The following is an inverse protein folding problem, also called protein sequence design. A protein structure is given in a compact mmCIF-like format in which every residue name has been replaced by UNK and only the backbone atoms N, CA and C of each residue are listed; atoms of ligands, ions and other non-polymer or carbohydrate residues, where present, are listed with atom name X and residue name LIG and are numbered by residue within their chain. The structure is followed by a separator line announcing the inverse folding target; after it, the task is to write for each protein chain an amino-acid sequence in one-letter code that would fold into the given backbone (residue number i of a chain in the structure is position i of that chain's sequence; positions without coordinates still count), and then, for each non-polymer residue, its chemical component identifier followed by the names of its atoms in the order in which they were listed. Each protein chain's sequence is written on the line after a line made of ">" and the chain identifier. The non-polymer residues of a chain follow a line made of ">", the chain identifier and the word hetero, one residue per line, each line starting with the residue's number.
data_IF_159109888551
#
_entry.id   IF_159109888551
#
_cell.length_a   1.000
_cell.length_b   1.000
_cell.length_c   1.000
_cell.angle_alpha   90.00
_cell.angle_beta   90.00
_cell.angle_gamma   90.00
#
_symmetry.space_group_name_H-M   'P 1'
#
loop_
_entity.id
_entity.type
_entity.pdbx_description
1 polymer ?
#
# COMPACT_ATOMS: atom_id res chain seq x y z
N UNK A 1 -2.90 20.70 13.12
CA UNK A 1 -4.64 20.30 12.80
C UNK A 1 -4.61 19.19 12.02
N UNK A 2 -5.45 17.66 12.45
CA UNK A 2 -5.42 16.95 11.38
C UNK A 2 -6.87 16.73 10.65
N UNK A 3 -7.08 16.64 9.42
CA UNK A 3 -8.62 16.79 8.82
C UNK A 3 -8.35 15.58 7.84
N UNK A 4 -9.61 15.16 7.93
CA UNK A 4 -10.03 13.53 7.45
C UNK A 4 -11.13 13.95 6.47
N UNK A 5 -10.81 13.74 5.27
CA UNK A 5 -11.81 13.92 4.44
C UNK A 5 -12.50 12.70 3.33
N UNK A 6 -13.31 12.20 3.48
CA UNK A 6 -13.41 10.69 2.98
C UNK A 6 -13.46 10.82 1.69
N UNK A 7 -14.35 11.87 0.52
CA UNK A 7 -13.87 12.50 -0.72
C UNK A 7 -13.71 13.61 -0.88
N UNK A 8 -12.81 13.99 -2.24
CA UNK A 8 -12.33 15.61 -2.30
C UNK A 8 -12.69 15.17 -3.77
N UNK A 9 -13.82 16.12 -4.06
CA UNK A 9 -13.74 16.66 -5.74
C UNK A 9 -12.84 17.80 -5.95
N UNK A 10 -12.36 17.79 -7.38
CA UNK A 10 -11.59 18.45 -8.09
C UNK A 10 -11.75 20.12 -8.01
N UNK A 11 -10.94 20.70 -7.09
CA UNK A 11 -10.50 21.79 -6.54
C UNK A 11 -11.30 21.72 -5.31
N UNK A 12 -11.71 21.50 -4.46
CA UNK A 12 -12.52 21.21 -2.99
C UNK A 12 -11.20 21.32 -2.25
N UNK A 13 -9.81 20.63 -2.76
CA UNK A 13 -8.73 20.74 -2.10
C UNK A 13 -8.08 21.98 -1.38
N UNK A 14 -7.63 22.81 -2.90
CA UNK A 14 -7.32 23.86 -3.03
C UNK A 14 -8.13 25.11 -1.69
N UNK A 15 -9.70 24.94 -1.60
CA UNK A 15 -10.38 26.07 -1.16
C UNK A 15 -10.45 25.16 0.54
N UNK A 16 -10.18 24.23 0.97
CA UNK A 16 -10.09 23.70 2.37
C UNK A 16 -8.30 23.90 2.44
N UNK A 17 -7.39 24.15 2.22
CA UNK A 17 -6.48 24.38 2.45
C UNK A 17 -6.05 25.73 2.43
N UNK A 18 -6.47 26.75 1.86
CA UNK A 18 -7.03 28.15 1.37
C UNK A 18 -7.66 28.47 2.91
N UNK A 19 -8.83 28.31 3.73
CA UNK A 19 -9.78 28.39 4.74
C UNK A 19 -9.14 28.04 5.70
N UNK A 20 -8.48 26.83 5.76
CA UNK A 20 -7.15 26.55 6.77
C UNK A 20 -6.11 27.73 7.36
N UNK A 21 -5.77 28.07 6.19
CA UNK A 21 -4.76 29.05 6.28
C UNK A 21 -5.15 30.41 7.02
N UNK A 22 -5.97 30.80 6.45
CA UNK A 22 -6.82 31.90 6.93
C UNK A 22 -7.44 31.77 8.44
N UNK A 23 -7.38 30.21 8.88
CA UNK A 23 -7.67 30.41 10.83
C UNK A 23 -6.11 30.11 11.18
N UNK A 24 -5.16 30.45 10.74
CA UNK A 24 -3.80 30.63 11.21
C UNK A 24 -3.12 29.18 11.90
N UNK A 25 -4.12 27.85 10.94
CA UNK A 25 -3.32 26.91 11.08
C UNK A 25 -1.89 26.82 10.58
N UNK A 26 -0.86 26.42 10.48
CA UNK A 26 0.65 26.72 9.78
C UNK A 26 0.67 25.27 9.57
N UNK A 27 0.09 23.99 10.62
CA UNK A 27 0.51 22.99 10.11
C UNK A 27 -0.99 21.83 10.26
N UNK A 28 -0.71 21.75 9.22
CA UNK A 28 -2.15 21.02 8.37
C UNK A 28 -2.15 19.56 7.61
N UNK A 29 -2.46 18.10 7.99
CA UNK A 29 -2.19 16.92 7.61
C UNK A 29 -3.81 17.15 7.18
N UNK A 30 -3.74 16.35 5.77
CA UNK A 30 -4.63 16.23 5.22
C UNK A 30 -4.85 14.64 4.66
N UNK A 31 -5.86 13.64 5.59
CA UNK A 31 -6.16 12.22 5.01
C UNK A 31 -7.08 12.16 3.94
N UNK A 32 -6.81 11.86 2.45
CA UNK A 32 -7.71 11.49 1.95
C UNK A 32 -8.39 9.78 1.30
N UNK A 33 -9.67 9.42 1.42
CA UNK A 33 -9.51 7.89 0.75
C UNK A 33 -9.60 8.06 -0.99
N UNK A 34 -9.89 9.42 -1.10
CA UNK A 34 -9.72 9.44 -2.58
C UNK A 34 -9.59 10.67 -2.98
N UNK A 35 -7.96 10.83 -3.61
CA UNK A 35 -7.38 12.89 -4.66
C UNK A 35 -6.78 11.90 -5.77
N UNK A 36 -7.35 12.67 -6.80
CA UNK A 36 -6.81 12.38 -8.02
C UNK A 36 -5.38 13.63 -7.72
N UNK A 37 -3.97 13.18 -9.04
CA UNK A 37 -2.90 13.40 -8.81
C UNK A 37 -2.83 15.30 -9.00
N UNK A 38 -3.87 15.92 -10.05
CA UNK A 38 -4.23 17.03 -10.20
C UNK A 38 -4.38 17.95 -8.76
N UNK A 39 -5.35 17.13 -7.66
CA UNK A 39 -5.61 17.66 -6.54
C UNK A 39 -4.52 17.92 -5.49
N UNK A 40 -3.69 16.66 -5.79
CA UNK A 40 -2.86 16.37 -4.58
C UNK A 40 -1.80 17.20 -5.03
N UNK A 41 -1.43 17.31 -6.21
CA UNK A 41 -0.51 18.41 -6.42
C UNK A 41 -0.58 20.10 -5.97
N UNK A 42 -2.33 20.63 -6.43
CA UNK A 42 -2.71 21.81 -6.14
C UNK A 42 -2.73 21.97 -4.30
N UNK A 43 -2.83 21.12 -3.74
CA UNK A 43 -2.81 20.67 -2.09
C UNK A 43 -1.51 21.29 -1.55
N UNK A 44 -0.61 20.34 -1.89
CA UNK A 44 0.94 20.80 -1.27
C UNK A 44 1.42 21.76 -2.25
N UNK A 45 1.57 22.42 -3.15
CA UNK A 45 1.13 23.92 -3.64
C UNK A 45 0.86 24.53 -2.57
N UNK A 46 -0.22 24.90 -2.05
CA UNK A 46 -1.11 25.52 -1.03
C UNK A 46 -0.65 24.83 0.55
N UNK A 47 0.47 24.75 1.06
CA UNK A 47 1.51 24.34 1.51
C UNK A 47 0.91 22.96 2.77
N UNK A 48 -0.18 22.32 2.71
CA UNK A 48 0.26 20.90 2.94
C UNK A 48 1.36 20.59 3.00
N UNK A 49 1.61 20.07 4.17
CA UNK A 49 3.14 19.11 4.60
C UNK A 49 2.82 17.87 4.33
N UNK A 50 1.77 17.06 3.51
CA UNK A 50 1.53 15.93 3.89
C UNK A 50 0.32 15.40 3.63
N UNK A 51 0.20 14.58 2.27
CA UNK A 51 -1.02 14.14 2.09
C UNK A 51 -1.16 12.48 1.90
N UNK A 52 -2.13 11.48 1.96
CA UNK A 52 -1.96 10.29 2.03
C UNK A 52 -3.40 10.48 0.87
N UNK A 53 -3.21 9.22 -0.28
CA UNK A 53 -4.72 9.13 -0.78
C UNK A 53 -4.14 7.67 -1.40
N UNK A 54 -5.61 7.24 -1.68
CA UNK A 54 -5.33 5.86 -2.10
C UNK A 54 -6.71 5.72 -3.95
N UNK A 55 -5.82 5.12 -4.65
CA UNK A 55 -6.33 5.54 -5.50
C UNK A 55 -7.01 3.65 -6.27
N UNK A 56 -8.29 3.89 -6.22
CA UNK A 56 -9.16 2.42 -6.45
C UNK A 56 -8.69 1.77 -7.79
N UNK A 57 -8.05 2.09 -8.42
CA UNK A 57 -7.91 0.59 -9.60
C UNK A 57 -7.62 -0.38 -9.06
N UNK A 58 -9.00 -1.12 -8.68
CA UNK A 58 -8.55 -2.37 -8.46
C UNK A 58 -10.25 -2.67 -9.07
N UNK A 59 -9.68 -3.02 -10.55
CA UNK A 59 -10.82 -3.41 -11.35
C UNK A 59 -10.75 -5.25 -10.83
N UNK A 60 -12.27 -5.13 -10.28
CA UNK A 60 -13.20 -6.02 -9.97
C UNK A 60 -13.20 -7.45 -11.38
N UNK A 61 -12.55 -8.27 -11.59
CA UNK A 61 -12.53 -9.49 -12.15
C UNK A 61 -14.58 -10.52 -12.21
N UNK A 62 -14.62 -10.87 -12.86
CA UNK A 62 -16.09 -11.29 -12.93
C UNK A 62 -16.11 -12.15 -11.64
N UNK A 63 -17.73 -12.54 -10.90
CA UNK A 63 -17.67 -13.08 -9.71
C UNK A 63 -18.01 -14.69 -10.09
N UNK A 64 -17.25 -15.39 -9.52
CA UNK A 64 -17.78 -17.32 -9.54
C UNK A 64 -17.99 -16.98 -8.25
N UNK A 65 -19.20 -17.66 -8.47
CA UNK A 65 -19.64 -17.87 -6.77
C UNK A 65 -19.23 -19.00 -5.62
N UNK A 66 -19.54 -18.86 -4.66
CA UNK A 66 -20.29 -19.83 -3.34
C UNK A 66 -20.43 -19.08 -2.43
N UNK A 67 -21.38 -19.57 -1.13
CA UNK A 67 -21.81 -18.40 -0.74
C UNK A 67 -21.82 -18.83 1.08
N UNK A 68 -21.74 -17.62 1.97
CA UNK A 68 -22.04 -18.37 3.04
C UNK A 68 -20.80 -18.02 4.70
N UNK A 69 -20.06 -16.19 4.26
CA UNK A 69 -19.58 -15.73 5.33
C UNK A 69 -19.72 -14.15 5.08
N UNK A 70 -20.53 -13.78 6.02
CA UNK A 70 -20.90 -12.11 6.19
C UNK A 70 -19.33 -11.20 6.26
N UNK A 71 -19.11 -11.04 5.37
CA UNK A 71 -17.61 -10.10 5.53
C UNK A 71 -17.45 -9.03 6.64
N UNK A 72 -17.39 -9.57 7.69
CA UNK A 72 -16.91 -8.59 8.72
C UNK A 72 -15.74 -7.60 7.91
N UNK A 73 -16.48 -6.24 8.30
CA UNK A 73 -15.77 -4.45 7.63
C UNK A 73 -14.38 -4.97 8.23
N UNK A 74 -13.75 -5.27 9.14
CA UNK A 74 -12.68 -5.36 9.84
C UNK A 74 -11.75 -6.57 9.57
N UNK A 75 -12.18 -7.25 8.65
CA UNK A 75 -11.19 -9.02 8.64
C UNK A 75 -10.45 -7.96 7.52
N UNK A 76 -8.75 -7.61 7.96
CA UNK A 76 -7.85 -7.17 7.15
C UNK A 76 -7.66 -9.03 6.45
N UNK A 77 -7.67 -8.66 5.61
CA UNK A 77 -7.25 -10.31 4.84
C UNK A 77 -6.15 -9.91 4.44
N UNK A 78 -5.11 -10.94 5.47
CA UNK A 78 -4.05 -11.35 4.99
C UNK A 78 -3.89 -11.77 3.96
N UNK A 79 -2.62 -11.15 3.47
CA UNK A 79 -2.65 -11.87 1.35
C UNK A 79 -1.99 -13.29 1.69
N UNK A 80 -2.61 -14.36 1.51
CA UNK A 80 -2.25 -15.76 1.37
C UNK A 80 -0.81 -16.32 0.59
N UNK A 81 0.38 -15.72 1.78
CA UNK A 81 1.32 -16.26 0.63
C UNK A 81 1.65 -17.80 1.39
N UNK A 82 1.73 -18.36 0.43
CA UNK A 82 2.45 -19.91 0.88
C UNK A 82 3.47 -19.83 1.76
N UNK A 83 3.89 -21.15 2.08
CA UNK A 83 4.65 -20.94 3.10
C UNK A 83 6.38 -20.70 2.74
N UNK A 84 6.22 -21.66 1.54
CA UNK A 84 7.44 -21.14 0.68
C UNK A 84 7.76 -19.71 -0.16
N UNK A 85 6.57 -18.77 0.00
CA UNK A 85 6.79 -17.42 -0.15
C UNK A 85 7.01 -16.76 0.43
N UNK A 86 6.85 -17.16 1.93
CA UNK A 86 7.01 -16.72 3.48
C UNK A 86 8.65 -17.17 3.41
N UNK A 87 9.24 -17.84 3.31
CA UNK A 87 10.56 -18.43 3.62
C UNK A 87 11.47 -17.51 2.83
N UNK A 88 11.00 -17.36 1.82
CA UNK A 88 11.67 -16.57 0.63
C UNK A 88 11.86 -15.53 0.92
N UNK A 89 10.51 -14.78 1.57
CA UNK A 89 10.15 -13.02 2.02
C UNK A 89 10.97 -13.33 3.36
N UNK A 90 11.23 -13.69 4.53
CA UNK A 90 12.01 -13.64 5.21
C UNK A 90 13.57 -13.62 5.43
N UNK A 91 13.99 -14.29 3.84
CA UNK A 91 15.69 -14.36 3.81
C UNK A 91 15.20 -12.84 2.97
N UNK A 92 14.77 -12.52 2.41
CA UNK A 92 14.51 -10.94 1.63
C UNK A 92 14.58 -9.93 2.52
N UNK A 93 14.39 -9.57 3.68
CA UNK A 93 13.74 -9.15 4.74
C UNK A 93 15.04 -9.42 5.49
N UNK A 94 16.29 -10.74 5.55
CA UNK A 94 17.56 -10.68 6.37
C UNK A 94 18.28 -9.84 5.55
N UNK A 95 18.14 -9.32 4.33
CA UNK A 95 19.31 -9.21 3.04
C UNK A 95 19.38 -9.72 2.17
N UNK A 96 19.37 -10.92 2.26
CA UNK A 96 19.94 -11.64 1.20
C UNK A 96 19.40 -11.11 -0.18
N UNK A 97 20.77 -11.98 -0.89
CA UNK A 97 20.57 -11.70 -2.50
C UNK A 97 19.52 -12.83 -3.24
N UNK A 98 19.32 -12.97 -4.29
CA UNK A 98 18.47 -13.61 -4.76
C UNK A 98 19.33 -14.51 -4.97
N UNK A 99 20.68 -14.84 -5.34
CA UNK A 99 21.32 -16.02 -5.18
C UNK A 99 21.75 -16.79 -4.29
N UNK A 100 21.80 -15.95 -3.12
CA UNK A 100 22.11 -16.95 -1.96
C UNK A 100 20.96 -17.17 -1.35
N UNK A 101 19.67 -16.39 -1.60
CA UNK A 101 18.11 -17.34 -1.10
C UNK A 101 18.36 -18.66 -1.86
N UNK A 102 18.55 -18.44 -3.53
CA UNK A 102 18.58 -19.57 -4.01
C UNK A 102 19.24 -20.97 -3.79
N UNK A 103 20.85 -20.57 -2.75
CA UNK A 103 21.73 -21.25 -2.52
C UNK A 103 21.08 -22.22 -1.08
N UNK A 104 20.20 -21.55 0.07
CA UNK A 104 19.38 -21.57 0.55
C UNK A 104 18.45 -22.53 0.58
N UNK A 105 17.82 -22.05 -0.22
CA UNK A 105 16.55 -22.71 -0.20
C UNK A 105 16.59 -23.86 -1.36
N UNK A 106 17.53 -24.02 -2.20
CA UNK A 106 17.89 -25.25 -3.29
C UNK A 106 16.71 -24.63 -4.11
N UNK A 107 17.10 -23.22 -4.40
CA UNK A 107 16.51 -22.91 -6.14
C UNK A 107 17.20 -21.99 -7.03
N UNK A 108 17.07 -21.85 -8.07
CA UNK A 108 17.32 -20.75 -8.90
C UNK A 108 17.55 -19.33 -8.88
N UNK A 109 18.64 -18.95 -8.91
CA UNK A 109 18.02 -17.23 -8.58
C UNK A 109 16.76 -16.57 -9.54
N UNK A 110 16.98 -17.14 -10.63
CA UNK A 110 15.52 -17.21 -11.57
C UNK A 110 14.08 -17.30 -11.01
N UNK A 111 14.05 -18.56 -10.54
CA UNK A 111 12.84 -19.34 -9.22
C UNK A 111 12.61 -18.17 -8.50
N UNK A 112 13.77 -17.93 -7.71
CA UNK A 112 13.61 -16.69 -6.64
C UNK A 112 13.11 -15.91 -7.03
N UNK A 113 13.52 -14.97 -8.19
CA UNK A 113 13.25 -14.00 -8.95
C UNK A 113 11.24 -14.27 -9.12
N UNK A 114 10.96 -15.17 -9.70
CA UNK A 114 9.60 -15.31 -9.82
C UNK A 114 8.84 -15.59 -8.47
N UNK A 115 9.48 -16.08 -7.74
CA UNK A 115 8.59 -15.94 -6.24
C UNK A 115 8.38 -14.58 -5.88
N UNK A 116 9.09 -13.94 -6.03
CA UNK A 116 9.16 -12.66 -5.72
C UNK A 116 8.33 -11.84 -6.64
N UNK A 117 8.22 -11.89 -7.89
CA UNK A 117 7.26 -11.07 -8.64
C UNK A 117 5.65 -11.80 -7.87
N UNK A 118 5.85 -12.69 -7.97
CA UNK A 118 4.30 -13.71 -7.44
C UNK A 118 3.91 -12.73 -5.95
N UNK A 119 4.94 -12.61 -5.14
CA UNK A 119 4.60 -12.30 -3.57
C UNK A 119 3.90 -10.67 -3.58
N UNK A 120 5.04 -10.19 -4.64
CA UNK A 120 4.42 -8.35 -5.19
C UNK A 120 3.29 -8.42 -5.64
N UNK A 121 3.02 -9.33 -6.67
CA UNK A 121 1.75 -9.33 -7.03
C UNK A 121 0.38 -9.75 -6.17
N UNK A 122 0.75 -10.22 -5.13
CA UNK A 122 0.18 -10.24 -3.89
C UNK A 122 0.36 -9.83 -3.14
N UNK A 123 1.19 -8.94 -2.84
CA UNK A 123 1.40 -7.52 -1.83
C UNK A 123 0.82 -5.84 -2.42
N UNK A 124 0.44 -6.25 -3.84
CA UNK A 124 0.33 -4.87 -4.51
C UNK A 124 1.97 -3.94 -4.77
N UNK A 125 3.05 -4.42 -4.82
CA UNK A 125 4.37 -3.58 -4.72
C UNK A 125 5.51 -4.01 -5.69
N UNK A 126 5.67 -3.25 -6.18
CA UNK A 126 7.00 -3.57 -7.26
C UNK A 126 8.32 -3.60 -6.53
N UNK A 127 8.34 -3.15 -5.45
CA UNK A 127 9.57 -2.41 -5.15
C UNK A 127 9.68 -3.43 -3.98
N UNK A 128 10.97 -3.57 -3.86
CA UNK A 128 11.76 -4.63 -2.48
C UNK A 128 12.15 -4.05 -1.22
N UNK A 129 11.64 -2.81 -0.88
CA UNK A 129 12.03 -2.19 0.28
C UNK A 129 10.68 -2.18 1.01
N UNK A 130 9.46 -1.71 0.01
CA UNK A 130 7.75 -1.60 0.21
C UNK A 130 7.52 -3.08 0.18
N UNK A 131 8.22 -4.27 0.14
CA UNK A 131 7.57 -5.62 -0.23
C UNK A 131 7.83 -6.11 1.33
N UNK A 132 9.36 -5.80 2.16
CA UNK A 132 9.76 -5.82 3.44
C UNK A 132 8.73 -5.36 4.50
N UNK A 133 8.39 -4.07 4.09
CA UNK A 133 7.72 -3.07 4.90
C UNK A 133 6.52 -3.54 4.97
N UNK A 134 5.98 -3.69 3.64
CA UNK A 134 4.56 -4.25 3.98
C UNK A 134 4.51 -6.08 4.81
N UNK A 135 5.34 -6.37 5.27
CA UNK A 135 5.22 -7.79 5.42
C UNK A 135 5.60 -7.58 6.61
N UNK A 136 6.17 -6.68 7.18
CA UNK A 136 6.30 -6.57 8.89
C UNK A 136 4.49 -5.53 9.16
N UNK A 137 4.14 -4.95 8.55
CA UNK A 137 3.16 -4.05 8.94
C UNK A 137 1.55 -5.03 8.99
N UNK A 138 1.87 -6.06 7.85
CA UNK A 138 0.79 -6.84 8.37
C UNK A 138 1.04 -7.81 9.22
N UNK A 139 2.04 -7.87 9.31
CA UNK A 139 2.61 -8.97 10.51
C UNK A 139 2.50 -10.48 10.03
N UNK A 140 2.97 -10.37 8.50
CA UNK A 140 3.42 -11.62 7.81
C UNK A 140 5.13 -12.24 8.15
N UNK A 141 5.46 -10.85 8.77
CA UNK A 141 6.95 -11.20 9.00
C UNK A 141 6.76 -10.43 10.80
N UNK A 142 7.35 -11.46 11.70
CA UNK A 142 7.54 -11.12 13.19
C UNK A 142 8.57 -10.60 13.56
#
# INVERSE_FOLDING_TARGET
>A
MCVVVTELGEGEGQTLVRNLRRRGSGRVILLARRAGRRDLVGLLTGGLRGAVATEPNATVGPPGSAPGAVPSPFARTRPDLTSRELSVLRLVADGFSNRAIGDELGLSALTVKSHLARISRKLGTGDRAALVAISIRTGLLA
#
